data_IF_367324309885
#
_entry.id   IF_367324309885
#
_cell.length_a   1.000
_cell.length_b   1.000
_cell.length_c   1.000
_cell.angle_alpha   90.00
_cell.angle_beta   90.00
_cell.angle_gamma   90.00
#
_symmetry.space_group_name_H-M   'P 1'
#
loop_
_entity.id
_entity.type
_entity.pdbx_description
1 polymer ?
#
# COMPACT_ATOMS: atom_id res chain seq x y z
N UNK A 1 -14.49 44.46 44.12
CA UNK A 1 -13.96 42.99 43.96
C UNK A 1 -14.89 42.11 44.73
N UNK A 2 -15.20 40.79 44.10
CA UNK A 2 -15.67 39.58 43.87
C UNK A 2 -15.43 39.11 42.74
N UNK A 3 -14.53 38.76 42.14
CA UNK A 3 -13.69 37.48 41.18
C UNK A 3 -14.20 36.68 41.09
N UNK A 4 -15.49 36.25 40.85
CA UNK A 4 -15.92 34.73 41.18
C UNK A 4 -15.10 33.98 39.80
N UNK A 5 -13.85 33.04 40.33
CA UNK A 5 -13.59 31.92 39.69
C UNK A 5 -14.12 31.04 39.63
N UNK A 6 -15.51 31.13 38.37
CA UNK A 6 -15.66 29.78 38.17
C UNK A 6 -15.29 28.76 36.97
N UNK A 7 -15.30 27.31 37.55
CA UNK A 7 -14.16 26.84 36.97
C UNK A 7 -14.21 26.62 35.38
N UNK A 8 -13.49 26.31 34.08
CA UNK A 8 -13.75 26.35 33.41
C UNK A 8 -14.77 24.80 32.87
N UNK A 9 -15.78 25.95 32.36
CA UNK A 9 -16.85 24.65 32.51
C UNK A 9 -17.00 23.01 31.79
N UNK A 10 -16.31 22.12 32.07
CA UNK A 10 -16.26 20.76 31.56
C UNK A 10 -17.53 20.90 30.08
N UNK A 11 -16.48 20.31 29.26
CA UNK A 11 -16.97 20.56 28.00
C UNK A 11 -17.81 19.22 27.66
N UNK A 12 -19.48 20.04 28.18
CA UNK A 12 -20.08 18.32 28.29
C UNK A 12 -20.39 18.18 26.81
N UNK A 13 -19.82 18.24 25.79
CA UNK A 13 -19.56 17.88 23.83
C UNK A 13 -20.91 17.07 24.17
N UNK A 14 -22.11 17.50 23.38
CA UNK A 14 -23.54 16.79 22.99
C UNK A 14 -22.88 15.70 21.97
N UNK A 15 -23.28 14.66 22.03
CA UNK A 15 -23.03 13.66 21.41
C UNK A 15 -23.42 14.07 19.99
N UNK A 16 -24.16 14.68 19.23
CA UNK A 16 -24.28 15.49 18.57
C UNK A 16 -23.31 16.29 17.54
N UNK A 17 -22.55 17.04 18.50
CA UNK A 17 -21.35 17.54 18.46
C UNK A 17 -19.90 17.15 18.53
N UNK A 18 -19.84 15.63 18.85
CA UNK A 18 -19.17 14.88 18.85
C UNK A 18 -18.88 14.40 16.93
N UNK A 19 -20.32 13.94 16.91
CA UNK A 19 -20.50 13.44 15.24
C UNK A 19 -20.48 14.25 14.42
N UNK A 20 -21.29 15.33 14.62
CA UNK A 20 -21.06 16.74 13.71
C UNK A 20 -19.68 16.92 13.20
N UNK A 21 -18.52 16.85 14.34
CA UNK A 21 -17.26 17.18 14.27
C UNK A 21 -16.76 15.69 13.55
N UNK A 22 -17.07 14.57 13.52
CA UNK A 22 -16.02 13.37 13.75
C UNK A 22 -16.77 12.55 12.81
N UNK A 23 -17.90 12.75 11.76
CA UNK A 23 -18.59 12.01 10.78
C UNK A 23 -17.57 11.88 9.85
N UNK A 24 -17.10 12.78 9.41
CA UNK A 24 -15.98 12.10 7.81
C UNK A 24 -15.37 11.26 8.34
N UNK A 25 -14.66 10.73 9.58
CA UNK A 25 -13.90 9.85 9.74
C UNK A 25 -14.20 8.46 9.76
N UNK A 26 -15.67 7.73 10.19
CA UNK A 26 -16.19 6.68 10.04
C UNK A 26 -16.35 6.97 8.16
N UNK A 27 -16.79 7.37 7.75
CA UNK A 27 -17.68 7.80 6.84
C UNK A 27 -16.19 7.26 5.67
N UNK A 28 -15.32 8.37 5.35
CA UNK A 28 -14.07 7.76 5.19
C UNK A 28 -13.37 6.55 5.25
N UNK A 29 -13.59 6.12 6.24
CA UNK A 29 -12.88 4.80 6.82
C UNK A 29 -14.02 3.66 6.03
N UNK A 30 -15.30 4.12 5.99
CA UNK A 30 -15.90 2.86 5.14
C UNK A 30 -16.16 3.27 3.55
N UNK A 31 -15.65 4.34 2.59
CA UNK A 31 -14.87 4.18 1.44
C UNK A 31 -14.00 3.57 1.27
N UNK A 32 -12.87 3.80 1.90
CA UNK A 32 -11.61 3.02 1.73
C UNK A 32 -11.85 1.39 1.96
N UNK A 33 -12.62 1.21 3.07
CA UNK A 33 -13.29 -0.47 2.83
C UNK A 33 -13.88 -0.84 2.21
N UNK A 34 -14.69 -0.15 1.40
CA UNK A 34 -15.56 -0.63 0.24
C UNK A 34 -14.98 -0.37 -0.89
N UNK A 35 -13.61 0.60 -1.53
CA UNK A 35 -12.66 0.55 -2.07
C UNK A 35 -11.46 -1.10 -2.51
N UNK A 36 -11.20 -1.19 -0.76
CA UNK A 36 -10.81 -2.35 -0.45
C UNK A 36 -11.45 -3.50 -1.37
N UNK A 37 -12.47 -3.79 -0.80
CA UNK A 37 -13.33 -4.90 -0.73
C UNK A 37 -14.00 -5.40 -2.12
N UNK A 38 -13.87 -3.47 -3.23
CA UNK A 38 -13.87 -4.01 -4.52
C UNK A 38 -12.96 -4.71 -5.72
N UNK A 39 -11.51 -4.36 -4.86
CA UNK A 39 -10.25 -5.13 -5.23
C UNK A 39 -10.09 -6.35 -4.73
N UNK A 40 -10.10 -6.59 -3.85
CA UNK A 40 -9.88 -8.17 -3.10
C UNK A 40 -11.34 -9.09 -3.88
N UNK A 41 -12.73 -8.74 -4.56
CA UNK A 41 -13.43 -9.24 -5.07
C UNK A 41 -13.08 -10.35 -6.22
N UNK A 42 -11.68 -9.83 -7.01
CA UNK A 42 -11.41 -10.60 -7.72
C UNK A 42 -9.76 -11.54 -7.50
N UNK A 43 -9.67 -11.70 -5.71
CA UNK A 43 -8.36 -12.25 -5.13
C UNK A 43 -8.51 -13.95 -6.09
N UNK A 44 -9.47 -14.14 -6.16
CA UNK A 44 -9.63 -15.74 -6.42
C UNK A 44 -9.15 -16.12 -7.90
N UNK A 45 -9.38 -14.83 -8.81
CA UNK A 45 -8.66 -15.02 -9.58
C UNK A 45 -7.26 -15.19 -10.09
N UNK A 46 -6.13 -14.32 -9.02
CA UNK A 46 -4.79 -14.50 -9.17
C UNK A 46 -4.31 -15.59 -8.16
N UNK A 47 -5.30 -16.81 -7.65
CA UNK A 47 -4.59 -18.15 -7.18
C UNK A 47 -5.18 -19.38 -8.15
N UNK A 48 -4.36 -19.75 -8.96
CA UNK A 48 -4.89 -20.97 -9.49
C UNK A 48 -3.75 -22.40 -9.30
N UNK A 49 -4.57 -23.11 -8.93
CA UNK A 49 -4.39 -24.62 -8.31
C UNK A 49 -3.39 -24.72 -6.92
N UNK A 50 -3.86 -23.41 -6.54
CA UNK A 50 -3.21 -23.20 -5.25
C UNK A 50 -1.38 -21.88 -5.21
N UNK A 51 -1.20 -21.81 -6.77
CA UNK A 51 -0.30 -20.68 -6.98
C UNK A 51 -0.69 -19.18 -7.09
N UNK A 52 -0.09 -19.11 -6.98
CA UNK A 52 -0.12 -17.36 -7.37
C UNK A 52 0.41 -16.84 -8.68
N UNK A 53 -0.73 -16.75 -9.33
CA UNK A 53 -0.74 -16.16 -11.14
C UNK A 53 -1.08 -15.15 -11.11
N UNK A 54 -0.28 -14.29 -11.29
CA UNK A 54 0.03 -12.33 -11.87
C UNK A 54 -0.69 -12.73 -13.50
N UNK A 55 -1.66 -11.52 -13.34
CA UNK A 55 -2.36 -11.03 -14.42
C UNK A 55 -1.50 -9.78 -15.20
N UNK A 56 -1.49 -10.42 -16.28
CA UNK A 56 -0.69 -9.09 -17.35
C UNK A 56 0.84 -9.63 -17.01
N UNK A 57 1.55 -9.05 -17.97
CA UNK A 57 3.03 -9.12 -18.15
C UNK A 57 3.77 -8.13 -17.24
N UNK A 58 3.61 -7.28 -16.96
CA UNK A 58 4.39 -6.23 -16.11
C UNK A 58 4.22 -6.93 -14.75
N UNK A 59 3.33 -7.02 -14.35
CA UNK A 59 3.49 -7.94 -12.90
C UNK A 59 4.85 -8.97 -12.65
N UNK A 60 5.02 -9.61 -13.77
CA UNK A 60 6.03 -11.06 -13.64
C UNK A 60 7.18 -9.85 -13.58
N UNK A 61 7.37 -8.99 -14.45
CA UNK A 61 8.60 -8.04 -14.41
C UNK A 61 9.02 -7.67 -13.08
N UNK A 62 7.77 -7.02 -12.59
CA UNK A 62 7.67 -6.03 -11.13
C UNK A 62 8.82 -7.53 -10.29
N UNK A 63 7.77 -8.71 -10.14
CA UNK A 63 8.31 -9.58 -9.33
C UNK A 63 9.89 -9.76 -9.60
N UNK A 64 10.25 -9.97 -10.93
CA UNK A 64 11.94 -9.98 -11.02
C UNK A 64 12.57 -9.01 -10.80
N UNK A 65 12.27 -7.95 -11.10
CA UNK A 65 13.55 -6.67 -10.37
C UNK A 65 12.93 -6.75 -8.90
N UNK A 66 11.62 -6.99 -8.34
CA UNK A 66 11.55 -6.78 -6.99
C UNK A 66 12.51 -7.88 -5.89
N UNK A 67 12.80 -8.77 -7.05
CA UNK A 67 13.39 -10.26 -5.90
C UNK A 67 14.80 -10.05 -6.41
N UNK A 68 15.62 -9.51 -7.42
CA UNK A 68 16.62 -8.89 -7.38
C UNK A 68 17.34 -7.67 -6.42
N UNK A 69 16.30 -6.37 -6.36
CA UNK A 69 16.01 -5.80 -5.23
C UNK A 69 16.69 -6.24 -3.96
N UNK A 70 15.71 -7.03 -3.50
CA UNK A 70 15.61 -8.12 -1.90
C UNK A 70 16.94 -8.73 -1.68
N UNK A 71 17.68 -9.05 -2.87
CA UNK A 71 19.41 -10.19 -2.95
C UNK A 71 20.31 -8.54 -2.81
N UNK A 72 19.77 -7.58 -3.54
CA UNK A 72 21.12 -6.35 -3.68
C UNK A 72 20.92 -5.18 -3.31
N UNK A 73 19.49 -5.26 -2.06
CA UNK A 73 19.32 -3.93 -1.46
C UNK A 73 20.62 -2.54 -1.32
N UNK A 74 20.32 -1.57 -1.04
CA UNK A 74 19.41 -1.08 -1.86
C UNK A 74 19.80 -0.90 -3.63
N UNK A 75 20.30 -1.66 -3.97
CA UNK A 75 20.73 -1.65 -5.68
C UNK A 75 19.46 -2.33 -6.39
N UNK A 76 18.65 -1.36 -7.39
CA UNK A 76 17.88 -1.59 -8.65
C UNK A 76 19.05 -2.74 -9.49
N UNK A 77 18.13 -3.62 -10.26
CA UNK A 77 18.61 -3.39 -11.65
C UNK A 77 18.16 -2.93 -12.83
N UNK A 78 19.61 -2.19 -13.27
CA UNK A 78 19.39 -0.80 -14.51
C UNK A 78 18.89 -1.36 -15.66
N UNK A 79 19.43 -2.77 -15.82
CA UNK A 79 19.87 -2.74 -17.10
C UNK A 79 19.43 -4.82 -17.13
N UNK A 80 18.53 -5.18 -18.03
CA UNK A 80 18.46 -6.52 -18.11
C UNK A 80 18.51 -7.37 -19.06
N UNK A 81 19.94 -8.00 -19.08
CA UNK A 81 20.70 -9.36 -20.54
C UNK A 81 19.45 -10.14 -20.27
N UNK A 82 18.72 -10.48 -19.98
CA UNK A 82 17.83 -11.85 -19.56
C UNK A 82 16.27 -11.35 -21.14
N UNK A 83 16.20 -10.41 -21.33
CA UNK A 83 15.00 -9.55 -21.48
C UNK A 83 15.96 -9.15 -23.05
N UNK A 84 14.50 -8.42 -23.96
CA UNK A 84 15.48 -7.95 -25.38
C UNK A 84 16.52 -8.39 -25.93
N UNK A 85 16.90 -10.01 -25.76
CA UNK A 85 17.71 -10.78 -27.02
C UNK A 85 17.84 -10.68 -28.25
N UNK A 86 19.47 -10.14 -28.42
CA UNK A 86 20.71 -10.70 -28.08
C UNK A 86 21.18 -9.65 -27.22
N UNK A 87 20.69 -8.47 -27.26
CA UNK A 87 21.55 -7.40 -27.07
C UNK A 87 20.63 -6.87 -25.07
N UNK A 88 19.84 -7.36 -24.77
CA UNK A 88 19.56 -6.88 -23.38
C UNK A 88 18.76 -5.15 -23.51
N UNK A 89 17.67 -5.28 -22.64
CA UNK A 89 17.05 -4.34 -22.71
C UNK A 89 17.27 -3.16 -20.73
N UNK A 90 17.07 -2.19 -21.48
CA UNK A 90 17.12 -0.96 -19.85
C UNK A 90 16.02 -1.31 -19.66
N UNK A 91 16.09 -1.57 -17.70
CA UNK A 91 14.64 -1.98 -16.80
C UNK A 91 13.59 -0.32 -16.90
N UNK A 92 14.21 0.67 -17.10
CA UNK A 92 13.07 1.93 -16.81
C UNK A 92 12.43 2.12 -16.02
N UNK A 93 10.88 2.33 -15.70
CA UNK A 93 10.63 2.60 -14.59
C UNK A 93 10.13 1.37 -13.76
N UNK A 94 10.77 -0.08 -14.17
CA UNK A 94 10.99 -0.99 -12.90
C UNK A 94 12.02 -1.03 -12.10
N UNK A 95 11.61 -1.61 -11.20
CA UNK A 95 12.74 -1.64 -9.57
C UNK A 95 12.88 -0.28 -8.92
N UNK A 96 11.71 0.51 -9.50
CA UNK A 96 12.00 1.90 -8.86
C UNK A 96 11.17 2.11 -7.51
N UNK A 97 10.72 3.37 -7.00
CA UNK A 97 10.04 3.31 -5.69
C UNK A 97 8.90 2.26 -5.17
N UNK A 98 8.04 1.29 -6.45
CA UNK A 98 6.82 0.24 -6.45
C UNK A 98 7.81 -0.58 -5.50
N UNK A 99 9.00 -0.95 -6.08
CA UNK A 99 9.45 -2.43 -6.06
C UNK A 99 10.46 -2.28 -4.61
N UNK A 100 10.70 -0.89 -4.24
CA UNK A 100 11.52 -0.91 -3.03
C UNK A 100 10.36 -1.31 -1.64
N UNK A 101 8.84 0.13 -2.01
CA UNK A 101 8.06 -0.17 -1.35
C UNK A 101 7.98 -1.99 -1.29
N UNK A 102 7.44 -2.66 -2.08
CA UNK A 102 7.50 -4.02 -2.12
C UNK A 102 8.52 -4.78 -1.23
N UNK A 103 10.12 -4.35 -1.25
CA UNK A 103 10.83 -5.21 -0.85
C UNK A 103 11.03 -5.00 0.81
N UNK A 104 10.58 -3.43 1.16
CA UNK A 104 10.23 -3.33 2.87
C UNK A 104 9.19 -3.93 3.21
N UNK A 105 8.24 -4.10 2.64
CA UNK A 105 6.81 -5.01 2.97
C UNK A 105 6.63 -6.23 3.12
N UNK A 106 7.52 -6.88 2.28
CA UNK A 106 7.97 -7.75 2.30
C UNK A 106 8.79 -8.25 3.36
N UNK A 107 9.98 -7.69 3.67
CA UNK A 107 10.59 -7.40 4.94
C UNK A 107 9.80 -7.38 6.75
N UNK A 108 9.01 -6.84 6.45
CA UNK A 108 7.93 -6.50 7.42
C UNK A 108 7.12 -7.52 7.77
N UNK A 109 6.63 -8.89 6.50
CA UNK A 109 5.97 -9.66 6.45
C UNK A 109 6.77 -11.07 6.88
N UNK A 110 7.81 -11.35 6.19
CA UNK A 110 8.32 -12.34 6.63
C UNK A 110 8.60 -12.08 8.11
N UNK A 111 8.26 -13.67 8.64
CA UNK A 111 8.42 -13.75 10.39
C UNK A 111 10.12 -13.85 10.39
#
# INVERSE_FOLDING_TARGET
>A
MSDLNDPPAESDSSPSDLLARWYHVPVLLGIFAFMLWTRLRSYGNFIQNGEVYFRGNDAWYHLRTTSYLLENYPSTLPYDVWTGFPVGTNAGQFGTLWDHIMAVGIWIARP
#
